data_IF_329061514628
#
_entry.id   IF_329061514628
#
_cell.length_a   1.000
_cell.length_b   1.000
_cell.length_c   1.000
_cell.angle_alpha   90.00
_cell.angle_beta   90.00
_cell.angle_gamma   90.00
#
_symmetry.space_group_name_H-M   'P 1'
#
loop_
_entity.id
_entity.type
_entity.pdbx_description
1 polymer ?
#
# COMPACT_ATOMS: atom_id res chain seq x y z
N UNK A 1 39.28 17.36 8.37
CA UNK A 1 38.70 17.09 8.27
C UNK A 1 38.63 15.39 8.14
N UNK A 2 39.17 14.55 9.03
CA UNK A 2 38.99 12.81 8.34
C UNK A 2 38.18 12.11 8.73
N UNK A 3 37.99 11.24 7.16
CA UNK A 3 37.02 10.14 6.67
C UNK A 3 36.55 9.74 7.61
N UNK A 4 35.49 8.85 8.68
CA UNK A 4 35.37 8.07 9.38
C UNK A 4 35.08 6.67 8.45
N UNK A 5 35.93 5.63 8.63
CA UNK A 5 35.80 4.20 7.69
C UNK A 5 34.77 3.73 8.86
N UNK A 6 34.44 2.19 7.73
CA UNK A 6 33.11 1.28 8.64
C UNK A 6 34.00 0.85 9.68
N UNK A 7 35.06 0.52 9.54
CA UNK A 7 35.96 -0.06 10.58
C UNK A 7 35.91 0.04 11.94
N UNK A 8 36.40 1.69 11.71
CA UNK A 8 36.01 2.38 13.26
C UNK A 8 34.51 2.72 13.87
N UNK A 9 33.54 2.58 12.84
CA UNK A 9 32.33 2.69 13.38
C UNK A 9 31.99 1.26 14.13
N UNK A 10 32.07 0.59 13.09
CA UNK A 10 32.27 -0.79 14.07
C UNK A 10 33.05 -1.11 15.20
N UNK A 11 34.14 -0.96 15.87
CA UNK A 11 34.71 -0.82 16.67
C UNK A 11 34.30 0.27 17.66
N UNK A 12 33.90 0.94 17.36
CA UNK A 12 33.11 1.87 18.39
C UNK A 12 31.77 1.37 18.98
N UNK A 13 30.92 0.96 18.20
CA UNK A 13 29.78 -0.01 18.66
C UNK A 13 30.34 -1.12 19.41
N UNK A 14 31.13 -1.80 19.24
CA UNK A 14 31.74 -2.98 20.44
C UNK A 14 32.41 -2.15 22.18
N UNK A 15 32.78 -1.56 21.68
CA UNK A 15 33.31 -0.32 22.94
C UNK A 15 32.23 0.14 23.96
N UNK A 16 30.54 0.02 23.21
CA UNK A 16 29.71 0.76 23.89
C UNK A 16 28.96 -0.24 24.60
N UNK A 17 28.92 -1.59 24.08
CA UNK A 17 28.09 -2.72 24.64
C UNK A 17 29.14 -2.90 25.72
N UNK A 18 29.98 -2.83 25.87
CA UNK A 18 31.34 -3.72 26.86
C UNK A 18 31.10 -2.58 28.06
N UNK A 19 30.19 -1.29 28.52
CA UNK A 19 30.61 -0.23 29.16
C UNK A 19 29.25 -0.37 30.15
N UNK A 20 28.19 -0.90 30.13
CA UNK A 20 26.88 -1.61 31.03
C UNK A 20 26.10 -0.16 31.11
N UNK A 21 26.05 0.51 30.63
CA UNK A 21 25.89 1.93 30.42
C UNK A 21 24.13 1.11 30.01
N UNK A 22 23.17 1.32 30.70
CA UNK A 22 22.10 0.68 30.51
C UNK A 22 21.39 2.11 29.37
N UNK A 23 21.22 1.90 28.05
CA UNK A 23 20.05 2.56 26.84
C UNK A 23 18.82 2.53 27.45
N UNK A 24 18.43 3.63 28.48
CA UNK A 24 16.87 3.69 28.24
C UNK A 24 16.44 3.88 26.97
N UNK A 25 15.19 3.00 26.62
CA UNK A 25 15.12 3.13 25.23
C UNK A 25 14.10 4.41 25.22
N UNK A 26 15.20 5.41 24.53
CA UNK A 26 14.39 6.54 24.28
C UNK A 26 13.56 6.51 22.97
N UNK A 27 13.03 5.52 22.32
CA UNK A 27 12.30 5.31 20.63
C UNK A 27 11.25 4.32 21.77
N UNK A 28 10.07 4.21 21.80
CA UNK A 28 8.95 3.51 21.88
C UNK A 28 8.46 2.80 22.24
N UNK A 29 8.55 3.38 23.84
CA UNK A 29 7.38 2.84 24.92
C UNK A 29 6.33 3.90 25.37
N UNK A 30 5.50 4.57 24.29
CA UNK A 30 4.46 4.56 24.83
C UNK A 30 2.99 5.21 23.74
N UNK A 31 3.38 3.74 22.92
CA UNK A 31 2.36 3.52 22.23
C UNK A 31 1.74 2.68 22.93
N UNK A 32 0.76 2.67 23.87
CA UNK A 32 -0.19 2.12 24.10
C UNK A 32 -1.22 1.24 22.92
N UNK A 33 -0.91 0.64 22.50
CA UNK A 33 -1.74 0.18 21.05
C UNK A 33 -2.96 -0.37 21.90
N UNK A 34 -3.91 0.01 22.40
CA UNK A 34 -4.78 -0.37 22.56
C UNK A 34 -5.35 -0.76 20.89
N UNK A 35 -5.70 -1.69 20.72
CA UNK A 35 -5.73 -2.59 19.49
C UNK A 35 -7.03 -2.04 19.78
N UNK A 36 -7.43 -1.32 19.17
CA UNK A 36 -9.03 -0.94 18.60
C UNK A 36 -9.60 -2.56 17.54
N UNK A 37 -9.98 -3.36 18.34
CA UNK A 37 -10.59 -4.26 17.56
C UNK A 37 -11.45 -3.81 16.58
N UNK A 38 -10.98 -3.02 15.15
CA UNK A 38 -11.48 -2.37 14.10
C UNK A 38 -12.82 -3.45 13.59
N UNK A 39 -14.22 -3.23 13.98
CA UNK A 39 -15.08 -3.53 13.34
C UNK A 39 -14.51 -4.07 12.02
N UNK A 40 -14.70 -5.37 11.04
CA UNK A 40 -14.77 -5.26 9.97
C UNK A 40 -15.94 -4.28 8.61
N UNK A 41 -15.08 -3.41 8.15
CA UNK A 41 -15.94 -2.63 7.58
C UNK A 41 -16.99 -3.63 6.60
N UNK A 42 -18.18 -2.79 6.51
CA UNK A 42 -19.10 -3.67 5.60
C UNK A 42 -18.32 -3.65 4.12
N UNK A 43 -18.83 -4.97 4.10
CA UNK A 43 -18.37 -4.94 2.15
C UNK A 43 -19.45 -4.47 1.23
N UNK A 44 -19.39 -3.11 0.75
CA UNK A 44 -19.92 -2.27 -0.08
C UNK A 44 -21.34 -1.77 0.57
N UNK A 45 -21.32 -1.93 2.10
CA UNK A 45 -22.25 -1.55 2.43
C UNK A 45 -22.61 0.25 2.96
N UNK A 46 -23.28 0.57 3.73
CA UNK A 46 -23.05 1.79 4.14
C UNK A 46 -22.74 2.46 5.27
N UNK A 47 -22.00 3.48 5.38
CA UNK A 47 -21.02 3.77 6.58
C UNK A 47 -21.18 5.12 6.31
N UNK A 48 -20.31 5.83 7.30
CA UNK A 48 -20.29 7.32 7.45
C UNK A 48 -18.65 7.58 8.43
N UNK A 49 -18.00 7.98 7.82
CA UNK A 49 -16.34 8.66 8.55
C UNK A 49 -16.85 9.31 9.79
N UNK A 50 -16.53 9.94 10.71
CA UNK A 50 -16.37 10.86 11.42
C UNK A 50 -15.76 11.31 12.15
N UNK A 51 -15.40 12.86 11.29
CA UNK A 51 -15.13 13.74 12.51
C UNK A 51 -13.46 13.94 11.85
N UNK A 52 -13.32 13.63 10.75
CA UNK A 52 -11.74 13.39 10.59
C UNK A 52 -11.12 14.76 9.71
N UNK A 53 -9.74 14.50 9.70
CA UNK A 53 -9.62 15.42 8.42
C UNK A 53 -9.94 15.50 7.19
N UNK A 54 -10.25 15.56 6.50
CA UNK A 54 -10.88 15.25 4.94
C UNK A 54 -10.45 16.17 4.06
N UNK A 55 -9.28 15.73 3.20
CA UNK A 55 -8.27 16.34 2.35
C UNK A 55 -9.23 15.86 0.65
N UNK A 56 -10.35 16.57 0.07
CA UNK A 56 -11.48 16.33 -0.69
C UNK A 56 -10.40 16.15 -2.14
N UNK A 57 -9.80 17.02 -2.33
CA UNK A 57 -9.11 17.17 -3.64
C UNK A 57 -9.82 17.69 -5.12
N UNK A 58 -11.35 18.64 -4.61
CA UNK A 58 -11.78 18.92 -4.64
C UNK A 58 -12.18 20.36 -4.65
N UNK A 59 -11.49 21.53 -5.50
CA UNK A 59 -11.37 22.53 -5.49
C UNK A 59 -12.69 22.76 -5.15
N UNK A 60 -13.57 23.32 -5.68
CA UNK A 60 -14.84 23.82 -5.32
C UNK A 60 -15.47 23.15 -3.88
N UNK A 61 -15.17 21.84 -2.93
CA UNK A 61 -15.13 21.36 -1.97
C UNK A 61 -14.37 22.02 -0.69
N UNK A 62 -13.08 21.98 -1.26
CA UNK A 62 -12.18 22.64 -0.03
C UNK A 62 -12.00 21.57 0.71
N UNK A 63 -11.29 21.69 1.40
CA UNK A 63 -10.56 20.62 2.93
C UNK A 63 -11.39 21.25 4.06
N UNK A 64 -11.67 20.12 4.59
CA UNK A 64 -12.06 20.15 5.78
C UNK A 64 -11.33 19.80 7.36
N UNK A 65 -11.39 20.68 8.01
CA UNK A 65 -9.95 20.70 9.33
C UNK A 65 -11.07 19.58 10.07
N UNK A 66 -11.86 19.50 9.79
CA UNK A 66 -13.27 18.42 10.56
C UNK A 66 -14.28 18.02 9.72
N UNK A 67 -14.82 16.94 9.08
CA UNK A 67 -15.37 16.63 8.17
C UNK A 67 -15.71 15.05 8.14
N UNK A 68 -17.02 15.35 7.85
CA UNK A 68 -17.65 13.77 7.69
C UNK A 68 -17.92 13.47 6.23
N UNK A 69 -17.76 12.18 6.32
CA UNK A 69 -17.84 11.55 4.51
C UNK A 69 -18.50 9.98 4.52
N UNK A 70 -19.63 10.01 3.97
CA UNK A 70 -21.13 9.41 3.73
C UNK A 70 -20.69 8.64 2.86
N UNK A 71 -20.42 7.09 2.44
CA UNK A 71 -20.53 6.18 1.70
C UNK A 71 -21.78 5.29 1.77
N UNK A 72 -22.30 5.27 0.93
CA UNK A 72 -23.59 4.20 0.64
C UNK A 72 -23.31 3.46 -0.62
N UNK A 73 -23.45 2.13 -1.08
CA UNK A 73 -23.17 1.07 -2.42
C UNK A 73 -21.52 1.13 -2.99
N UNK A 74 -20.37 1.40 -2.31
CA UNK A 74 -19.34 1.73 -2.77
C UNK A 74 -19.43 3.69 -3.26
N UNK A 75 -20.02 4.36 -2.97
CA UNK A 75 -19.98 5.80 -3.12
C UNK A 75 -20.44 6.78 -2.65
N UNK A 76 -18.70 7.55 -2.43
CA UNK A 76 -19.35 8.51 -1.89
C UNK A 76 -20.68 9.66 -2.06
N UNK A 77 -21.88 9.80 -0.84
CA UNK A 77 -23.26 10.42 -1.38
C UNK A 77 -23.18 12.00 -0.64
N UNK A 78 -22.44 12.29 0.05
CA UNK A 78 -21.68 13.15 0.82
C UNK A 78 -20.65 13.53 1.67
N UNK A 79 -20.06 14.95 1.64
CA UNK A 79 -19.03 15.53 2.29
C UNK A 79 -19.45 16.34 2.66
N UNK A 80 -19.25 16.85 4.37
CA UNK A 80 -19.38 17.96 4.93
C UNK A 80 -18.99 18.18 6.55
N UNK A 81 -19.09 18.96 7.19
CA UNK A 81 -18.70 18.82 8.27
C UNK A 81 -19.21 18.16 9.25
N UNK A 82 -20.85 18.37 9.31
CA UNK A 82 -21.55 17.26 9.75
C UNK A 82 -22.64 16.60 9.14
N UNK A 83 -22.84 15.15 8.83
CA UNK A 83 -23.78 14.77 8.28
C UNK A 83 -24.56 13.72 9.08
N UNK A 84 -25.90 14.26 8.60
CA UNK A 84 -27.32 13.07 9.17
C UNK A 84 -26.91 11.58 8.20
N UNK A 85 -26.66 10.92 8.67
CA UNK A 85 -26.31 9.13 8.11
C UNK A 85 -27.08 8.63 9.02
N UNK A 86 -28.30 8.53 9.30
CA UNK A 86 -29.33 7.50 10.12
C UNK A 86 -29.32 5.87 9.65
N UNK A 87 -28.47 5.46 10.52
CA UNK A 87 -28.81 3.69 9.90
C UNK A 87 -27.49 3.24 9.29
N UNK A 88 -26.49 4.42 8.70
CA UNK A 88 -24.98 4.08 8.22
C UNK A 88 -24.09 3.64 9.72
N UNK A 89 -23.15 3.06 9.17
CA UNK A 89 -22.19 2.31 10.52
C UNK A 89 -21.61 3.52 10.77
N UNK A 90 -21.00 4.06 11.88
CA UNK A 90 -19.79 4.81 12.10
C UNK A 90 -18.87 4.28 12.03
N UNK A 91 -17.79 4.95 11.47
CA UNK A 91 -16.36 5.06 11.96
C UNK A 91 -15.70 6.21 12.72
N UNK A 92 -15.42 6.34 13.50
CA UNK A 92 -14.61 7.37 14.05
C UNK A 92 -13.26 7.26 13.56
N UNK A 93 -13.52 8.79 12.76
CA UNK A 93 -12.15 9.33 12.27
C UNK A 93 -11.54 10.69 12.91
N UNK A 94 -11.83 11.01 14.01
CA UNK A 94 -11.29 11.58 14.77
C UNK A 94 -9.37 11.45 14.76
N UNK A 95 -8.60 12.38 14.89
CA UNK A 95 -7.54 12.24 14.52
C UNK A 95 -7.09 11.56 13.29
N UNK A 96 -7.45 11.16 12.54
CA UNK A 96 -7.50 10.69 11.01
C UNK A 96 -7.48 11.47 9.97
N UNK A 97 -6.77 11.37 8.85
CA UNK A 97 -7.13 11.83 7.66
C UNK A 97 -7.76 10.72 6.55
N UNK A 98 -9.31 11.48 5.82
CA UNK A 98 -9.68 10.61 4.94
C UNK A 98 -9.53 11.52 4.07
N UNK A 99 -8.95 10.96 2.97
CA UNK A 99 -8.83 11.02 1.30
C UNK A 99 -8.89 10.26 0.39
N UNK A 100 -9.20 10.64 -1.20
CA UNK A 100 -9.10 9.35 -1.73
C UNK A 100 -8.10 8.83 -1.70
N UNK A 101 -8.11 7.58 -2.47
CA UNK A 101 -6.95 6.88 -2.80
C UNK A 101 -6.02 7.04 -3.57
N UNK A 102 -4.64 6.91 -3.38
CA UNK A 102 -3.58 7.06 -4.35
C UNK A 102 -4.47 6.14 -5.97
N UNK A 103 -3.58 6.39 -7.07
CA UNK A 103 -3.93 6.10 -8.20
C UNK A 103 -2.25 5.95 -8.92
N UNK A 104 -1.88 4.64 -8.60
CA UNK A 104 -0.67 4.24 -9.04
C UNK A 104 -1.32 3.64 -10.74
N UNK A 105 -0.43 4.70 -11.80
CA UNK A 105 -0.75 4.57 -13.29
C UNK A 105 0.20 3.89 -13.88
N UNK A 106 1.63 3.27 -13.16
CA UNK A 106 2.36 2.43 -13.87
C UNK A 106 2.97 1.29 -12.70
N UNK A 107 2.45 -0.11 -13.21
CA UNK A 107 2.67 -0.81 -12.21
C UNK A 107 3.01 -2.12 -12.88
N UNK A 108 4.06 -2.97 -13.22
CA UNK A 108 4.56 -4.13 -13.57
C UNK A 108 4.24 -5.09 -12.81
N UNK A 109 2.85 -5.24 -12.34
CA UNK A 109 2.35 -6.39 -11.03
C UNK A 109 3.31 -7.70 -11.07
N UNK A 110 3.56 -8.33 -12.07
CA UNK A 110 4.09 -9.81 -12.81
C UNK A 110 4.79 -9.44 -11.94
N UNK A 111 6.20 -9.04 -11.66
CA UNK A 111 7.65 -8.43 -11.12
C UNK A 111 7.85 -8.61 -9.43
N UNK A 112 6.51 -8.36 -9.22
CA UNK A 112 6.14 -8.01 -7.37
C UNK A 112 7.18 -9.38 -6.52
N UNK A 113 6.93 -10.31 -7.51
CA UNK A 113 7.69 -11.32 -6.32
C UNK A 113 9.51 -11.46 -6.98
N UNK A 114 9.76 -10.84 -7.74
CA UNK A 114 11.00 -10.65 -8.50
C UNK A 114 12.09 -9.14 -7.77
N UNK A 115 11.62 -8.63 -6.91
CA UNK A 115 12.19 -7.36 -6.62
C UNK A 115 13.15 -7.65 -5.52
N UNK A 116 13.28 -8.86 -4.45
CA UNK A 116 14.23 -9.35 -3.76
C UNK A 116 15.37 -9.74 -4.34
N UNK A 117 15.42 -10.06 -5.52
CA UNK A 117 15.80 -10.61 -6.48
C UNK A 117 16.72 -9.53 -7.04
N UNK A 118 16.30 -8.56 -7.78
CA UNK A 118 16.87 -7.07 -7.98
C UNK A 118 17.43 -6.52 -7.58
N UNK A 119 18.76 -5.78 -8.01
CA UNK A 119 19.48 -5.60 -7.57
C UNK A 119 20.42 -4.30 -8.73
N UNK A 120 20.11 -2.72 -8.35
CA UNK A 120 20.50 -1.60 -8.97
C UNK A 120 21.85 -1.48 -8.62
N UNK A 121 22.92 -2.27 -7.93
CA UNK A 121 24.22 -2.25 -7.93
C UNK A 121 24.85 -3.50 -8.75
N UNK A 122 24.33 -4.66 -9.14
CA UNK A 122 24.78 -5.46 -9.94
C UNK A 122 24.14 -5.42 -11.27
N UNK A 123 24.92 -4.77 -12.08
CA UNK A 123 24.47 -5.21 -13.91
C UNK A 123 23.88 -6.50 -14.17
N UNK A 124 24.35 -7.91 -13.20
CA UNK A 124 23.85 -8.90 -14.29
C UNK A 124 22.52 -9.05 -13.24
N UNK A 125 22.40 -8.77 -12.13
CA UNK A 125 21.04 -8.49 -11.20
C UNK A 125 20.22 -7.21 -11.38
N UNK A 126 20.39 -6.31 -12.88
CA UNK A 126 18.98 -5.31 -12.78
C UNK A 126 17.86 -5.88 -13.24
N UNK A 127 17.30 -4.85 -13.37
CA UNK A 127 15.49 -5.21 -13.26
C UNK A 127 15.60 -6.10 -15.13
N UNK A 128 15.71 -5.61 -15.95
CA UNK A 128 16.46 -6.59 -17.34
C UNK A 128 16.35 -7.57 -17.46
N UNK A 129 18.05 -8.01 -17.01
CA UNK A 129 18.53 -9.50 -16.64
C UNK A 129 17.11 -10.15 -15.72
N UNK A 130 17.41 -9.80 -14.57
CA UNK A 130 16.26 -10.77 -13.73
C UNK A 130 14.92 -11.30 -14.36
N UNK A 131 13.79 -9.86 -15.64
CA UNK A 131 13.14 -9.95 -15.54
C UNK A 131 12.90 -11.04 -16.80
N UNK A 132 13.73 -10.33 -17.71
CA UNK A 132 13.81 -11.34 -18.95
C UNK A 132 14.28 -13.10 -18.55
N UNK A 133 15.04 -12.90 -17.86
CA UNK A 133 15.36 -14.47 -17.07
C UNK A 133 14.29 -14.93 -16.59
N UNK A 134 13.72 -14.90 -15.86
CA UNK A 134 12.90 -15.46 -14.90
C UNK A 134 11.02 -15.12 -15.53
N UNK A 135 10.75 -14.48 -16.20
CA UNK A 135 9.48 -13.88 -17.04
C UNK A 135 9.29 -15.21 -17.77
N UNK A 136 10.54 -15.78 -18.67
CA UNK A 136 9.67 -17.00 -19.43
C UNK A 136 9.46 -17.88 -19.01
N UNK A 137 9.49 -18.56 -18.14
CA UNK A 137 9.57 -19.55 -16.91
C UNK A 137 7.88 -19.05 -16.00
N UNK A 138 7.42 -17.87 -16.22
CA UNK A 138 6.52 -17.80 -15.30
C UNK A 138 5.28 -18.74 -16.14
N UNK A 139 4.45 -18.80 -14.86
CA UNK A 139 3.24 -19.99 -14.98
C UNK A 139 2.21 -19.19 -15.16
N UNK A 140 0.89 -19.20 -15.84
CA UNK A 140 0.02 -18.24 -15.33
C UNK A 140 -0.67 -18.17 -13.43
N UNK A 141 -0.52 -19.56 -13.06
CA UNK A 141 -0.33 -19.40 -11.70
C UNK A 141 1.05 -18.43 -10.62
N UNK A 142 1.93 -18.61 -11.24
CA UNK A 142 2.95 -17.46 -10.89
C UNK A 142 2.58 -15.62 -10.92
N UNK A 143 1.99 -16.01 -12.39
CA UNK A 143 1.16 -14.61 -12.71
C UNK A 143 0.60 -13.99 -11.65
N UNK A 144 -0.87 -14.71 -11.05
CA UNK A 144 -1.64 -14.43 -10.36
C UNK A 144 -1.06 -14.50 -9.02
N UNK A 145 0.20 -15.11 -8.31
CA UNK A 145 0.44 -14.88 -7.14
C UNK A 145 1.00 -13.81 -7.08
N UNK A 146 1.91 -13.15 -8.34
CA UNK A 146 2.64 -12.15 -7.95
C UNK A 146 1.95 -10.78 -8.19
N UNK A 147 0.69 -11.01 -9.46
CA UNK A 147 -0.02 -9.88 -9.10
C UNK A 147 -0.66 -9.81 -7.44
N UNK A 148 -1.45 -10.67 -6.92
CA UNK A 148 -2.07 -10.49 -5.74
C UNK A 148 -1.90 -9.97 -4.60
N UNK A 149 0.04 -10.42 -4.72
CA UNK A 149 0.70 -9.97 -3.91
C UNK A 149 1.26 -8.31 -3.97
N UNK A 150 1.23 -7.93 -4.94
CA UNK A 150 1.38 -6.46 -5.43
C UNK A 150 0.08 -5.76 -5.19
N UNK A 151 -0.82 -5.96 -5.64
CA UNK A 151 -2.30 -5.88 -5.58
C UNK A 151 -2.29 -5.64 -3.94
N UNK A 152 -2.08 -6.52 -2.98
CA UNK A 152 -2.18 -6.34 -1.54
C UNK A 152 -1.48 -5.29 -1.27
N UNK A 153 -0.28 -5.04 -1.23
CA UNK A 153 0.81 -4.33 -0.86
C UNK A 153 0.26 -2.53 -1.62
N UNK A 154 -0.17 -2.98 -2.87
CA UNK A 154 -0.86 -1.70 -3.13
C UNK A 154 -1.84 -1.25 -2.13
N UNK A 155 -2.86 -1.98 -1.83
CA UNK A 155 -4.24 -1.31 -0.97
C UNK A 155 -3.50 -1.39 0.54
N UNK A 156 -2.50 -1.92 1.17
CA UNK A 156 -1.68 -1.65 2.14
C UNK A 156 -1.14 -0.53 2.58
N UNK A 157 -0.51 0.06 1.20
CA UNK A 157 -0.38 1.51 1.03
C UNK A 157 -1.01 2.60 0.89
N UNK A 158 -2.31 1.95 0.62
CA UNK A 158 -3.44 3.43 0.10
C UNK A 158 -3.35 3.87 -0.91
N UNK A 159 -3.22 2.97 -2.20
CA UNK A 159 -3.36 2.80 -3.49
C UNK A 159 -4.86 1.64 -3.62
N UNK A 160 -5.81 2.50 -4.29
CA UNK A 160 -7.32 2.19 -4.20
C UNK A 160 -7.52 1.74 -5.66
N UNK A 161 -6.73 2.35 -6.76
CA UNK A 161 -6.50 2.32 -8.39
C UNK A 161 -5.23 2.06 -8.76
N UNK A 162 -5.11 0.70 -9.79
CA UNK A 162 -3.76 0.44 -10.04
C UNK A 162 -4.03 0.54 -11.62
N UNK A 163 -2.99 0.75 -12.61
CA UNK A 163 -2.89 0.50 -14.10
C UNK A 163 -1.34 -0.59 -14.32
N UNK A 164 -1.82 -2.02 -14.29
CA UNK A 164 -1.43 -3.24 -14.18
C UNK A 164 -0.63 -3.72 -15.24
N UNK A 165 0.50 -2.84 -16.18
CA UNK A 165 1.15 -3.26 -17.46
C UNK A 165 1.56 -4.71 -17.45
N UNK A 166 0.82 -5.22 -17.83
CA UNK A 166 1.10 -6.88 -18.07
C UNK A 166 1.49 -7.16 -19.16
N UNK A 167 3.43 -6.84 -19.40
CA UNK A 167 4.06 -7.27 -20.50
C UNK A 167 4.44 -8.53 -20.66
N UNK A 168 4.20 -9.41 -19.70
CA UNK A 168 4.70 -10.77 -19.35
C UNK A 168 3.30 -11.87 -19.75
N UNK A 169 2.16 -11.53 -20.50
CA UNK A 169 1.19 -12.23 -20.83
C UNK A 169 1.86 -12.83 -21.95
N UNK A 170 2.28 -14.30 -21.95
CA UNK A 170 2.41 -15.10 -22.81
C UNK A 170 1.56 -16.30 -23.60
N UNK A 171 0.43 -16.19 -22.97
CA UNK A 171 -0.92 -17.14 -23.15
C UNK A 171 -2.31 -15.90 -22.68
N UNK A 172 -3.34 -16.36 -23.25
CA UNK A 172 -4.22 -15.80 -22.79
C UNK A 172 -4.43 -16.46 -21.38
N UNK A 173 -4.12 -17.44 -20.87
CA UNK A 173 -4.13 -17.85 -19.60
C UNK A 173 -3.77 -17.25 -18.39
N UNK A 174 -2.47 -16.52 -18.92
CA UNK A 174 -1.44 -15.77 -18.29
C UNK A 174 -2.47 -14.37 -17.73
N UNK A 175 -3.45 -13.78 -18.92
CA UNK A 175 -4.11 -12.74 -18.86
C UNK A 175 -5.25 -12.79 -18.52
N UNK A 176 -5.98 -14.14 -18.11
CA UNK A 176 -6.61 -14.47 -17.41
C UNK A 176 -6.60 -14.67 -15.56
N UNK A 177 -5.33 -14.81 -15.58
CA UNK A 177 -4.65 -15.18 -14.21
C UNK A 177 -4.37 -13.86 -13.34
N UNK A 178 -4.14 -12.88 -14.21
CA UNK A 178 -3.51 -11.33 -13.73
C UNK A 178 -4.92 -11.15 -13.36
N UNK A 179 -6.06 -11.18 -14.44
CA UNK A 179 -7.39 -10.12 -14.32
C UNK A 179 -8.11 -11.24 -13.21
N UNK A 180 -8.08 -12.28 -13.01
CA UNK A 180 -8.68 -12.97 -11.79
C UNK A 180 -7.61 -12.82 -10.79
N UNK A 181 -6.51 -11.87 -10.18
CA UNK A 181 -6.01 -11.54 -9.40
C UNK A 181 -6.40 -10.27 -8.82
N UNK A 182 -6.57 -9.52 -9.84
CA UNK A 182 -7.29 -7.90 -9.85
C UNK A 182 -8.95 -8.40 -9.38
N UNK A 183 -9.77 -8.88 -9.44
CA UNK A 183 -11.24 -9.34 -9.14
C UNK A 183 -10.96 -9.76 -7.75
N UNK A 184 -10.31 -10.63 -7.08
CA UNK A 184 -10.21 -11.90 -6.34
C UNK A 184 -9.34 -10.38 -5.04
N UNK A 185 -8.81 -9.22 -5.41
CA UNK A 185 -8.44 -8.14 -4.59
C UNK A 185 -9.27 -7.35 -4.40
N UNK A 186 -10.23 -7.39 -5.38
CA UNK A 186 -11.23 -6.18 -5.48
C UNK A 186 -10.76 -4.66 -5.48
N UNK A 187 -9.15 -4.82 -6.19
CA UNK A 187 -8.80 -3.31 -6.09
C UNK A 187 -9.40 -2.91 -8.02
N UNK A 188 -9.85 -1.43 -8.04
CA UNK A 188 -9.76 -0.76 -8.85
C UNK A 188 -8.89 -0.90 -10.10
N UNK A 189 -8.78 -1.10 -11.14
CA UNK A 189 -7.93 -0.87 -12.17
C UNK A 189 -7.86 -1.38 -13.42
N UNK A 190 -7.02 -0.73 -14.56
CA UNK A 190 -7.09 -1.43 -16.09
C UNK A 190 -5.85 -2.14 -16.18
N UNK A 191 -6.14 -3.02 -16.95
CA UNK A 191 -5.35 -3.77 -17.49
C UNK A 191 -4.65 -3.69 -19.02
N UNK A 192 -3.10 -3.34 -18.73
CA UNK A 192 -2.55 -2.91 -20.17
C UNK A 192 -1.84 -4.47 -21.16
N UNK A 193 -2.54 -4.73 -21.53
CA UNK A 193 -2.23 -5.77 -22.11
C UNK A 193 -0.87 -5.25 -23.04
N UNK A 194 0.60 -5.57 -23.11
CA UNK A 194 1.73 -5.60 -24.07
C UNK A 194 2.56 -6.58 -24.24
#
# INVERSE_FOLDING_TARGET
MGTMNRRTLLKAGVAFAAAGLRADPLFGQNASSASRSAKPLPARGEFVVRGATVLTMDPKLGDLERGDVHVRNGAIVAVAQTLAAPGAAAIDGRGMICMPGFIDTHWHLWTTVCRPIIRIDDPKRGYFPVTGALGRHFTPEDSYRSVRLGLAEALSAGATTVHNWAHNVRTPAHADAELRAMRDTGVRGRFGYG
#
